data_IF_412440380542
#
_entry.id   IF_412440380542
#
_cell.length_a   1.000
_cell.length_b   1.000
_cell.length_c   1.000
_cell.angle_alpha   90.00
_cell.angle_beta   90.00
_cell.angle_gamma   90.00
#
_symmetry.space_group_name_H-M   'P 1'
#
loop_
_entity.id
_entity.type
_entity.pdbx_description
1 polymer ?
#
# COMPACT_ATOMS: atom_id res chain seq x y z
N UNK A 1 3.42 -30.75 12.74
CA UNK A 1 3.52 -31.48 13.68
C UNK A 1 2.53 -32.66 13.50
N UNK A 2 2.02 -33.03 12.19
CA UNK A 2 1.23 -34.21 11.66
C UNK A 2 2.00 -35.08 11.08
N UNK A 3 2.79 -35.15 10.79
CA UNK A 3 4.00 -36.49 10.57
C UNK A 3 4.70 -37.45 11.31
N UNK A 4 4.32 -36.97 13.00
CA UNK A 4 4.51 -37.67 13.73
C UNK A 4 3.11 -38.93 14.33
N UNK A 5 2.11 -38.48 13.69
CA UNK A 5 0.83 -39.67 13.85
C UNK A 5 1.44 -40.55 13.31
N UNK A 6 0.49 -41.81 14.01
CA UNK A 6 -0.51 -42.88 12.90
C UNK A 6 -1.00 -42.90 11.84
N UNK A 7 -1.03 -43.94 10.52
CA UNK A 7 -1.96 -43.79 10.07
C UNK A 7 -3.27 -43.52 10.42
N UNK A 8 -3.88 -44.16 11.25
CA UNK A 8 -4.96 -44.46 11.96
C UNK A 8 -5.44 -43.11 12.62
N UNK A 9 -4.49 -42.65 13.32
CA UNK A 9 -4.73 -41.37 13.78
C UNK A 9 -4.78 -40.12 12.93
N UNK A 10 -4.00 -40.26 11.90
CA UNK A 10 -4.35 -39.21 10.77
C UNK A 10 -5.48 -39.10 9.60
N UNK A 11 -5.70 -40.27 9.26
CA UNK A 11 -7.26 -40.89 8.53
C UNK A 11 -8.47 -40.61 9.76
N UNK A 12 -8.36 -40.58 10.96
CA UNK A 12 -9.22 -40.45 11.78
C UNK A 12 -9.52 -38.83 12.03
N UNK A 13 -8.28 -38.03 12.28
CA UNK A 13 -8.26 -36.60 12.03
C UNK A 13 -8.75 -35.81 11.07
N UNK A 14 -8.08 -36.54 9.94
CA UNK A 14 -8.34 -35.76 8.61
C UNK A 14 -10.12 -36.09 8.28
N UNK A 15 -10.72 -36.89 8.70
CA UNK A 15 -12.13 -37.52 8.37
C UNK A 15 -11.99 -37.75 6.96
N UNK A 16 -10.85 -38.80 6.43
CA UNK A 16 -10.71 -38.94 5.18
C UNK A 16 -10.39 -41.05 4.75
N UNK A 17 -10.60 -41.24 4.04
CA UNK A 17 -10.47 -42.91 3.40
C UNK A 17 -9.01 -43.03 2.56
N UNK A 18 -8.85 -43.98 3.59
CA UNK A 18 -7.11 -44.28 2.86
C UNK A 18 -7.60 -45.43 1.13
N UNK A 19 -8.24 -45.33 0.68
CA UNK A 19 -8.45 -46.24 -0.58
C UNK A 19 -9.32 -45.54 -1.45
N UNK A 20 -10.23 -44.57 -0.60
CA UNK A 20 -11.23 -43.85 -1.64
C UNK A 20 -11.13 -42.43 -1.25
N UNK A 21 -10.87 -41.62 -0.30
CA UNK A 21 -10.57 -40.14 -0.26
C UNK A 21 -11.73 -39.71 0.55
N UNK A 22 -11.88 -38.24 0.06
CA UNK A 22 -12.65 -37.60 0.55
C UNK A 22 -14.22 -37.72 -0.75
N UNK A 23 -15.39 -37.47 0.11
CA UNK A 23 -16.68 -37.51 -0.91
C UNK A 23 -16.32 -35.94 -1.33
N UNK A 24 -16.87 -36.22 -2.81
CA UNK A 24 -17.65 -34.66 -3.21
C UNK A 24 -18.07 -33.34 -2.54
N UNK A 25 -18.92 -33.93 -1.60
CA UNK A 25 -19.87 -32.92 -0.56
C UNK A 25 -18.95 -32.82 0.31
N UNK A 26 -17.91 -33.58 0.79
CA UNK A 26 -16.78 -33.05 1.79
C UNK A 26 -16.18 -32.07 1.46
N UNK A 27 -15.47 -32.69 0.09
CA UNK A 27 -14.50 -31.87 -0.14
C UNK A 27 -14.93 -30.65 -1.00
N UNK A 28 -16.59 -30.28 -0.90
CA UNK A 28 -16.96 -28.83 -1.09
C UNK A 28 -16.99 -28.40 -0.50
N UNK A 29 -17.94 -29.05 0.67
CA UNK A 29 -17.94 -28.49 2.33
C UNK A 29 -16.79 -27.35 2.06
N UNK A 30 -15.38 -28.29 2.59
CA UNK A 30 -14.52 -28.02 3.33
C UNK A 30 -13.61 -26.58 2.18
N UNK A 31 -14.09 -26.76 1.06
CA UNK A 31 -13.65 -25.86 0.34
C UNK A 31 -14.18 -24.29 0.18
N UNK A 32 -15.62 -24.46 0.63
CA UNK A 32 -16.68 -22.61 0.67
C UNK A 32 -15.90 -22.65 2.58
N UNK A 33 -15.20 -23.42 3.26
CA UNK A 33 -15.04 -23.02 4.67
C UNK A 33 -13.78 -22.66 4.51
N UNK A 34 -13.27 -23.24 3.85
CA UNK A 34 -11.50 -22.74 4.14
C UNK A 34 -10.85 -22.05 3.13
N UNK A 35 -11.99 -21.76 1.93
CA UNK A 35 -11.65 -21.14 0.57
C UNK A 35 -10.55 -22.06 -0.24
N UNK A 36 -9.77 -21.30 -1.54
CA UNK A 36 -9.38 -22.40 -2.14
C UNK A 36 -7.85 -22.22 -1.79
N UNK A 37 -6.98 -23.61 -1.85
CA UNK A 37 -5.76 -23.64 -1.44
C UNK A 37 -4.73 -22.99 -2.48
N UNK A 38 -5.27 -21.75 -2.39
CA UNK A 38 -4.12 -20.97 -3.55
C UNK A 38 -3.50 -19.75 -2.17
N UNK A 39 -2.13 -19.68 -2.30
CA UNK A 39 -1.25 -18.42 -1.69
C UNK A 39 -2.51 -17.27 -1.80
N UNK A 40 -3.18 -16.67 -0.79
CA UNK A 40 -3.39 -14.72 -0.77
C UNK A 40 -2.41 -13.69 -1.59
N UNK A 41 -2.54 -13.54 -2.70
CA UNK A 41 -1.66 -12.31 -3.72
C UNK A 41 -1.34 -11.11 -2.43
N UNK A 42 -0.40 -10.78 -2.33
CA UNK A 42 0.02 -9.43 -1.34
C UNK A 42 -0.70 -8.41 -1.73
N UNK A 43 -1.35 -7.74 -0.81
CA UNK A 43 -2.19 -6.06 -1.05
C UNK A 43 -0.97 -5.39 -1.42
N UNK A 44 -1.29 -5.37 -2.80
CA UNK A 44 -0.80 -4.32 -4.09
C UNK A 44 -0.96 -2.70 -3.38
N UNK A 45 -0.06 -1.56 -2.99
CA UNK A 45 -0.09 -0.57 -2.86
C UNK A 45 -0.36 0.27 -4.50
N UNK A 46 -1.16 1.21 -4.81
CA UNK A 46 -1.53 1.41 -6.59
C UNK A 46 -0.11 2.36 -6.39
N UNK A 47 0.46 2.70 -7.79
CA UNK A 47 1.52 3.05 -7.62
C UNK A 47 1.65 4.50 -7.61
N UNK A 48 0.58 5.44 -7.76
CA UNK A 48 0.40 6.97 -7.46
C UNK A 48 0.81 6.99 -5.91
N UNK A 49 0.62 6.13 -4.95
CA UNK A 49 0.71 6.14 -3.63
C UNK A 49 2.28 6.19 -3.79
N UNK A 50 2.87 5.27 -4.09
CA UNK A 50 4.14 4.85 -3.88
C UNK A 50 5.36 6.17 -4.60
N UNK A 51 4.26 6.77 -5.35
CA UNK A 51 4.99 8.25 -6.02
C UNK A 51 5.16 8.76 -5.37
N UNK A 52 3.80 9.32 -4.64
CA UNK A 52 3.78 10.25 -3.48
C UNK A 52 4.75 10.00 -1.67
N UNK A 53 4.81 8.74 -2.04
CA UNK A 53 5.88 8.81 -0.83
C UNK A 53 7.22 8.83 -1.28
N UNK A 54 7.62 8.69 -2.23
CA UNK A 54 8.54 9.40 -2.91
C UNK A 54 9.32 11.08 -2.95
N UNK A 55 7.97 11.62 -3.60
CA UNK A 55 7.71 12.49 -3.65
C UNK A 55 8.10 13.53 -2.39
N UNK A 56 7.62 13.37 -1.20
CA UNK A 56 7.01 13.93 0.14
C UNK A 56 7.75 13.02 1.11
N UNK A 57 8.61 12.09 0.90
CA UNK A 57 9.84 11.17 1.64
C UNK A 57 11.04 12.12 2.20
N UNK A 58 11.35 11.97 3.03
CA UNK A 58 12.85 12.03 3.20
C UNK A 58 13.42 13.65 3.15
N UNK A 59 14.76 13.85 2.23
CA UNK A 59 15.38 15.31 2.16
C UNK A 59 14.31 15.95 1.30
N UNK A 60 13.37 15.50 0.06
CA UNK A 60 12.37 16.14 -0.88
C UNK A 60 11.59 16.96 -0.25
N UNK A 61 11.21 17.00 1.22
CA UNK A 61 10.55 18.35 2.17
C UNK A 61 11.21 19.03 2.27
N UNK A 62 12.70 19.27 2.57
CA UNK A 62 13.31 20.96 2.86
C UNK A 62 13.53 20.79 1.03
N UNK A 63 13.41 20.63 0.11
CA UNK A 63 13.03 21.39 -0.94
C UNK A 63 11.66 21.40 -1.94
N UNK A 64 10.44 21.25 -1.03
CA UNK A 64 9.19 21.39 -1.05
C UNK A 64 9.02 23.18 -0.05
N UNK A 65 9.80 23.05 1.51
CA UNK A 65 10.09 24.31 1.72
C UNK A 65 10.66 24.65 1.51
N UNK A 66 11.81 25.05 0.92
CA UNK A 66 12.72 26.01 -0.02
C UNK A 66 11.93 26.34 -1.07
N UNK A 67 11.59 25.96 -2.12
CA UNK A 67 10.47 26.21 -2.84
C UNK A 67 9.23 26.88 -2.60
N UNK A 68 7.87 26.38 -1.72
CA UNK A 68 7.34 27.79 -1.00
C UNK A 68 7.85 29.10 -0.31
N UNK A 69 9.11 28.67 0.29
CA UNK A 69 10.31 30.15 0.79
C UNK A 69 9.86 30.91 -0.32
N UNK A 70 11.10 30.52 -1.61
CA UNK A 70 10.76 30.98 -2.91
C UNK A 70 9.88 31.56 -3.41
N UNK A 71 9.05 31.14 -3.80
CA UNK A 71 8.06 31.74 -3.95
C UNK A 71 7.33 32.86 -3.68
N UNK A 72 7.37 32.76 -2.16
CA UNK A 72 6.71 33.79 -0.99
C UNK A 72 7.56 34.84 -1.22
N UNK A 73 8.80 34.86 -1.21
CA UNK A 73 9.89 36.07 -1.27
C UNK A 73 9.87 36.62 -2.40
N UNK A 74 9.71 35.86 -3.94
CA UNK A 74 9.71 36.52 -5.29
C UNK A 74 8.21 37.18 -5.30
N UNK A 75 6.87 36.92 -4.54
CA UNK A 75 5.49 37.10 -4.82
C UNK A 75 5.71 38.69 -4.11
N UNK A 76 6.61 38.96 -2.45
CA UNK A 76 6.44 40.06 -2.16
C UNK A 76 7.83 41.01 -2.70
N UNK A 77 8.66 40.63 -3.46
CA UNK A 77 9.43 41.85 -3.96
C UNK A 77 8.40 42.52 -4.96
N UNK A 78 7.75 41.28 -5.84
CA UNK A 78 6.77 41.62 -6.97
C UNK A 78 5.98 43.00 -6.45
N UNK A 79 5.19 42.79 -5.33
CA UNK A 79 4.67 43.40 -4.87
C UNK A 79 5.33 44.46 -4.25
N UNK A 80 6.35 44.62 -3.84
CA UNK A 80 6.64 45.83 -3.62
C UNK A 80 7.75 46.84 -4.34
N UNK A 81 8.28 46.56 -5.53
CA UNK A 81 9.35 46.81 -6.58
C UNK A 81 8.20 47.93 -7.55
N UNK A 82 6.93 47.27 -7.57
CA UNK A 82 5.89 47.69 -8.48
C UNK A 82 5.26 49.22 -7.72
N UNK A 83 4.98 48.85 -6.03
CA UNK A 83 5.16 50.47 -5.40
C UNK A 83 5.54 51.42 -5.65
N UNK A 84 7.05 50.94 -6.05
CA UNK A 84 8.27 52.03 -5.86
C UNK A 84 8.32 52.60 -7.40
N UNK A 85 8.24 51.95 -8.81
CA UNK A 85 7.75 52.46 -9.86
C UNK A 85 6.81 53.36 -10.23
N UNK A 86 5.16 53.31 -9.54
CA UNK A 86 4.06 54.33 -9.34
C UNK A 86 4.81 55.47 -8.88
N UNK A 87 5.91 55.69 -7.50
CA UNK A 87 6.14 56.78 -6.86
C UNK A 87 7.01 57.54 -7.70
N UNK A 88 7.72 57.55 -8.48
CA UNK A 88 8.69 58.06 -9.58
C UNK A 88 8.32 58.51 -10.63
N UNK A 89 7.20 58.36 -10.70
CA UNK A 89 6.58 59.05 -11.85
C UNK A 89 5.40 60.28 -11.96
N UNK A 90 5.30 60.91 -10.37
CA UNK A 90 5.24 61.82 -10.19
C UNK A 90 6.06 62.79 -9.06
N UNK A 91 6.66 63.64 -10.08
CA UNK A 91 7.32 64.87 -9.31
C UNK A 91 8.75 64.99 -10.34
#
# INVERSE_FOLDING_TARGET
>A
DEHKLSLEDLYRKLETDPDTGLSDSKAAEILIRDGPNVLSSPKTTPRWITFCTQMFGGFSLLLWIGAILCFSVHGIIKRTTTTHEETSHDN
#
